data_IF_331625240432
#
_entry.id   IF_331625240432
#
_cell.length_a   1.000
_cell.length_b   1.000
_cell.length_c   1.000
_cell.angle_alpha   90.00
_cell.angle_beta   90.00
_cell.angle_gamma   90.00
#
_symmetry.space_group_name_H-M   'P 1'
#
loop_
_entity.id
_entity.type
_entity.pdbx_description
1 polymer ?
#
# COMPACT_ATOMS: atom_id res chain seq x y z
N UNK A 1 2.57 -25.29 -8.04
CA UNK A 1 3.03 -25.73 -9.16
C UNK A 1 3.90 -26.72 -9.21
N UNK A 2 3.74 -27.86 -9.94
CA UNK A 2 4.89 -29.37 -9.76
C UNK A 2 5.25 -29.48 -11.23
N UNK A 3 6.24 -29.83 -11.86
CA UNK A 3 6.94 -29.95 -12.34
C UNK A 3 7.30 -31.05 -12.85
N UNK A 4 6.38 -32.07 -13.41
CA UNK A 4 6.75 -33.85 -13.95
C UNK A 4 7.19 -33.57 -15.37
N UNK A 5 8.37 -34.12 -15.76
CA UNK A 5 8.70 -34.31 -16.86
C UNK A 5 8.26 -35.73 -17.64
N UNK A 6 7.42 -35.64 -18.70
CA UNK A 6 7.13 -36.79 -18.92
C UNK A 6 7.87 -36.39 -20.83
N UNK A 7 8.75 -37.02 -20.76
CA UNK A 7 9.56 -36.93 -21.96
C UNK A 7 9.40 -35.19 -22.51
N UNK A 8 9.29 -35.12 -23.99
CA UNK A 8 9.47 -33.77 -24.71
C UNK A 8 8.13 -32.81 -24.09
N UNK A 9 7.86 -33.33 -23.42
CA UNK A 9 6.71 -32.11 -22.93
C UNK A 9 6.65 -32.05 -21.26
N UNK A 10 6.42 -31.06 -20.91
CA UNK A 10 6.28 -30.62 -19.54
C UNK A 10 5.03 -30.47 -19.10
N UNK A 11 4.03 -31.21 -18.47
CA UNK A 11 2.78 -30.78 -17.94
C UNK A 11 2.78 -30.07 -16.81
N UNK A 12 2.13 -28.81 -17.11
CA UNK A 12 1.74 -27.25 -16.30
C UNK A 12 0.69 -27.68 -15.60
N UNK A 13 0.57 -28.78 -14.52
CA UNK A 13 -0.91 -28.68 -13.86
C UNK A 13 -0.42 -27.68 -12.86
N UNK A 14 -1.65 -27.31 -12.68
CA UNK A 14 -2.37 -25.97 -12.32
C UNK A 14 -3.67 -27.14 -10.93
N UNK A 15 -2.57 -27.77 -10.51
CA UNK A 15 -3.67 -28.58 -9.35
C UNK A 15 -3.82 -27.32 -8.48
N UNK A 16 -5.54 -27.70 -8.12
CA UNK A 16 -5.65 -26.27 -7.10
C UNK A 16 -6.19 -27.19 -5.83
N UNK A 17 -6.62 -28.65 -5.86
CA UNK A 17 -6.94 -29.42 -4.73
C UNK A 17 -6.78 -30.87 -6.20
N UNK A 18 -6.78 -31.81 -4.69
CA UNK A 18 -6.89 -33.32 -5.03
C UNK A 18 -7.69 -33.55 -5.87
N UNK A 19 -9.17 -32.39 -6.01
CA UNK A 19 -10.13 -33.31 -6.92
C UNK A 19 -10.69 -32.21 -8.03
N UNK A 20 -10.52 -31.53 -7.91
CA UNK A 20 -10.25 -29.63 -8.68
C UNK A 20 -9.21 -29.52 -9.78
N UNK A 21 -9.02 -29.89 -10.55
CA UNK A 21 -8.31 -29.33 -12.00
C UNK A 21 -9.01 -28.29 -12.91
N UNK A 22 -8.21 -26.69 -12.57
CA UNK A 22 -8.89 -25.55 -12.88
C UNK A 22 -8.00 -26.15 -14.42
N UNK A 23 -7.35 -26.25 -14.51
CA UNK A 23 -6.69 -25.72 -16.00
C UNK A 23 -5.28 -27.12 -16.19
N UNK A 24 -5.25 -27.48 -17.18
CA UNK A 24 -4.24 -28.54 -17.81
C UNK A 24 -3.55 -27.35 -18.68
N UNK A 25 -1.90 -27.11 -18.74
CA UNK A 25 -1.16 -26.50 -19.60
C UNK A 25 -0.14 -27.29 -20.26
N UNK A 26 -0.22 -27.91 -21.29
CA UNK A 26 0.51 -29.08 -22.05
C UNK A 26 1.52 -27.77 -22.26
N UNK A 27 2.82 -27.60 -22.05
CA UNK A 27 3.77 -27.22 -22.90
C UNK A 27 4.89 -28.18 -23.79
N UNK A 28 4.77 -27.93 -25.07
CA UNK A 28 5.64 -28.78 -25.60
C UNK A 28 6.83 -27.93 -26.37
N UNK A 29 8.18 -28.51 -25.39
CA UNK A 29 9.55 -28.00 -25.78
C UNK A 29 10.07 -28.28 -26.96
N UNK A 30 9.83 -27.90 -28.12
CA UNK A 30 10.68 -27.97 -29.66
C UNK A 30 11.90 -27.90 -28.71
N UNK A 31 12.83 -28.78 -28.82
CA UNK A 31 14.32 -28.30 -28.76
C UNK A 31 14.96 -27.88 -27.27
N UNK A 32 16.16 -28.59 -26.83
CA UNK A 32 16.95 -28.77 -25.70
C UNK A 32 17.31 -27.71 -26.18
N UNK A 33 17.16 -26.22 -26.13
CA UNK A 33 17.84 -24.93 -25.97
C UNK A 33 16.43 -24.54 -25.28
N UNK A 34 15.52 -24.89 -24.59
CA UNK A 34 14.66 -24.23 -23.49
C UNK A 34 14.76 -24.69 -22.01
N UNK A 35 15.87 -25.09 -21.62
CA UNK A 35 15.98 -25.76 -20.24
C UNK A 35 16.38 -24.15 -19.16
N UNK A 36 15.93 -23.11 -19.88
CA UNK A 36 16.11 -22.15 -18.22
C UNK A 36 14.89 -21.97 -17.86
N UNK A 37 14.58 -22.27 -16.60
CA UNK A 37 13.29 -21.54 -15.69
C UNK A 37 12.37 -20.19 -16.39
N UNK A 38 13.12 -19.93 -16.72
CA UNK A 38 12.62 -18.34 -17.06
C UNK A 38 11.42 -18.51 -18.24
N UNK A 39 12.05 -19.20 -19.64
CA UNK A 39 12.10 -19.69 -20.80
C UNK A 39 10.37 -20.69 -20.36
N UNK A 40 10.59 -21.19 -19.18
CA UNK A 40 9.60 -22.34 -18.95
C UNK A 40 8.35 -21.20 -18.64
N UNK A 41 9.01 -20.01 -17.44
CA UNK A 41 7.63 -19.58 -16.78
C UNK A 41 7.16 -18.69 -17.90
N UNK A 42 8.16 -17.89 -18.99
CA UNK A 42 7.33 -17.00 -19.94
C UNK A 42 6.14 -17.75 -20.90
N UNK A 43 6.86 -19.21 -21.16
CA UNK A 43 5.31 -19.99 -21.45
C UNK A 43 4.19 -19.88 -21.04
N UNK A 44 4.43 -20.63 -19.58
CA UNK A 44 3.75 -21.02 -18.84
C UNK A 44 2.47 -19.12 -18.49
N UNK A 45 3.20 -18.54 -18.73
CA UNK A 45 2.35 -16.72 -18.40
C UNK A 45 1.50 -16.48 -19.96
N UNK A 46 2.01 -17.42 -21.28
CA UNK A 46 1.43 -16.72 -22.44
C UNK A 46 0.40 -17.96 -22.12
N UNK A 47 0.07 -19.20 -22.18
CA UNK A 47 -0.78 -19.98 -22.23
C UNK A 47 -1.98 -19.57 -20.81
N UNK A 48 -1.35 -19.01 -19.42
CA UNK A 48 -2.58 -18.80 -18.63
C UNK A 48 -3.20 -17.69 -18.99
N UNK A 49 -2.66 -16.81 -19.84
CA UNK A 49 -2.74 -15.62 -20.60
C UNK A 49 -4.57 -15.69 -20.77
N UNK A 50 -4.36 -16.50 -22.20
CA UNK A 50 -5.77 -16.97 -22.87
C UNK A 50 -6.83 -17.31 -22.18
N UNK A 51 -6.27 -18.05 -21.03
CA UNK A 51 -7.45 -18.79 -20.11
C UNK A 51 -7.58 -18.11 -18.94
N UNK A 52 -7.07 -17.08 -18.30
CA UNK A 52 -7.37 -16.29 -17.39
C UNK A 52 -8.81 -15.67 -16.73
N UNK A 53 -9.34 -14.88 -17.90
CA UNK A 53 -10.61 -14.58 -18.00
C UNK A 53 -12.07 -15.38 -17.78
N UNK A 54 -11.91 -16.93 -18.07
CA UNK A 54 -12.72 -17.96 -17.88
C UNK A 54 -12.16 -18.62 -16.26
N UNK A 55 -11.20 -18.48 -16.30
CA UNK A 55 -10.55 -18.88 -14.27
C UNK A 55 -11.18 -18.11 -13.39
N UNK A 56 -10.63 -16.40 -13.88
CA UNK A 56 -11.39 -15.37 -13.00
C UNK A 56 -12.63 -15.19 -12.82
N UNK A 57 -13.63 -15.82 -13.55
CA UNK A 57 -15.40 -16.22 -13.77
C UNK A 57 -15.33 -16.86 -13.18
N UNK A 58 -14.69 -18.05 -13.04
CA UNK A 58 -15.22 -19.18 -12.51
C UNK A 58 -15.02 -18.83 -10.97
N UNK A 59 -13.50 -18.40 -10.90
CA UNK A 59 -13.71 -18.15 -9.29
C UNK A 59 -14.65 -17.07 -8.92
N UNK A 60 -14.56 -15.99 -9.28
CA UNK A 60 -15.55 -15.13 -9.10
C UNK A 60 -17.50 -15.82 -8.89
N UNK A 61 -17.85 -16.45 -9.47
CA UNK A 61 -18.69 -17.24 -9.35
C UNK A 61 -18.64 -18.26 -7.47
N UNK A 62 -17.39 -18.76 -7.50
CA UNK A 62 -17.76 -19.88 -6.47
C UNK A 62 -16.96 -18.68 -5.56
N UNK A 63 -16.80 -17.84 -5.27
CA UNK A 63 -16.60 -16.56 -3.97
C UNK A 63 -17.86 -16.31 -3.92
N UNK A 64 -18.59 -16.02 -5.02
CA UNK A 64 -20.22 -15.31 -4.57
C UNK A 64 -21.10 -16.75 -4.48
N UNK A 65 -20.93 -17.84 -4.14
CA UNK A 65 -21.86 -18.85 -4.16
C UNK A 65 -20.95 -19.66 -3.05
N UNK A 66 -19.85 -19.13 -2.12
CA UNK A 66 -19.00 -19.72 -1.41
C UNK A 66 -19.80 -20.90 -0.41
N UNK A 67 -18.82 -22.08 -0.92
CA UNK A 67 -19.33 -22.90 -0.05
C UNK A 67 -17.61 -23.48 0.54
N UNK A 68 -17.72 -24.61 1.64
CA UNK A 68 -16.28 -24.81 2.32
C UNK A 68 -15.42 -25.88 1.24
N UNK A 69 -16.43 -26.41 -0.05
CA UNK A 69 -15.69 -27.11 -0.49
C UNK A 69 -14.63 -26.75 -1.76
N UNK A 70 -15.14 -25.45 -2.20
CA UNK A 70 -14.41 -24.38 -3.07
C UNK A 70 -13.40 -23.94 -2.38
N UNK A 71 -13.29 -23.59 -1.08
CA UNK A 71 -12.39 -23.00 0.11
C UNK A 71 -10.80 -23.18 -0.77
N UNK A 72 -10.16 -24.57 -0.81
CA UNK A 72 -9.02 -24.91 -1.55
C UNK A 72 -8.52 -24.16 -2.69
N UNK A 73 -9.95 -24.24 -3.76
CA UNK A 73 -9.83 -24.17 -5.03
C UNK A 73 -9.83 -22.41 -5.22
N UNK A 74 -10.40 -21.78 -4.45
CA UNK A 74 -10.52 -20.18 -4.71
C UNK A 74 -8.96 -20.15 -3.79
N UNK A 75 -8.57 -20.01 -2.67
CA UNK A 75 -7.31 -19.96 -2.27
C UNK A 75 -6.37 -20.03 -2.87
N UNK A 76 -6.04 -20.99 -3.30
CA UNK A 76 -4.66 -21.56 -4.33
C UNK A 76 -4.71 -20.75 -5.60
N UNK A 77 -5.80 -20.32 -5.98
CA UNK A 77 -6.29 -19.61 -7.47
C UNK A 77 -5.32 -17.89 -7.02
N UNK A 78 -6.17 -17.65 -6.29
CA UNK A 78 -5.73 -16.27 -5.61
C UNK A 78 -4.05 -16.01 -5.29
N UNK A 79 -3.72 -17.01 -4.57
CA UNK A 79 -2.38 -17.09 -4.39
C UNK A 79 -1.70 -17.26 -5.83
N UNK A 80 -1.78 -17.88 -6.63
CA UNK A 80 -1.07 -18.48 -7.69
C UNK A 80 -1.68 -17.01 -8.20
N UNK A 81 -2.51 -16.30 -8.79
CA UNK A 81 -2.69 -14.31 -8.75
C UNK A 81 -1.64 -14.00 -8.62
N UNK A 82 -1.76 -13.65 -7.22
CA UNK A 82 -0.71 -12.81 -6.43
C UNK A 82 0.90 -12.98 -6.56
N UNK A 83 0.85 -14.21 -6.62
CA UNK A 83 2.41 -14.25 -7.33
C UNK A 83 3.07 -14.35 -8.74
N UNK A 84 1.92 -14.09 -9.53
CA UNK A 84 2.26 -13.26 -11.02
C UNK A 84 2.21 -12.08 -10.99
N UNK A 85 1.31 -11.35 -10.32
CA UNK A 85 1.35 -10.04 -10.17
C UNK A 85 2.52 -9.46 -9.41
N UNK A 86 2.58 -9.85 -8.29
CA UNK A 86 4.06 -9.17 -7.85
C UNK A 86 5.18 -9.38 -7.83
N UNK A 87 5.85 -7.94 -7.82
CA UNK A 87 7.14 -7.12 -8.45
C UNK A 87 8.14 -8.44 -8.20
N UNK A 88 8.21 -9.21 -7.11
CA UNK A 88 9.15 -10.42 -7.25
C UNK A 88 9.18 -11.51 -8.25
N UNK A 89 8.41 -11.36 -8.49
CA UNK A 89 7.69 -12.65 -9.77
C UNK A 89 9.42 -12.04 -10.99
N UNK A 90 9.73 -11.21 -11.09
CA UNK A 90 10.74 -10.70 -11.77
C UNK A 90 9.99 -10.99 -13.52
N UNK A 91 8.98 -10.61 -13.84
CA UNK A 91 7.50 -11.03 -15.08
C UNK A 91 7.42 -8.84 -15.62
N UNK A 92 7.59 -9.48 -17.10
CA UNK A 92 7.74 -8.39 -17.72
C UNK A 92 6.60 -7.31 -17.23
N UNK A 93 6.56 -6.13 -17.51
CA UNK A 93 5.05 -5.46 -17.44
C UNK A 93 3.81 -5.64 -18.10
N UNK A 94 4.99 -5.84 -19.51
CA UNK A 94 3.81 -6.45 -20.57
C UNK A 94 3.28 -7.85 -20.49
N UNK A 95 3.82 -8.65 -19.48
CA UNK A 95 3.59 -9.97 -19.52
C UNK A 95 2.39 -10.24 -18.47
N UNK A 96 2.93 -9.04 -17.20
CA UNK A 96 1.67 -8.82 -16.29
C UNK A 96 0.20 -8.37 -16.48
N UNK A 97 0.58 -7.58 -17.35
CA UNK A 97 -0.71 -6.38 -18.03
C UNK A 97 -2.22 -7.20 -17.91
N UNK A 98 -2.19 -8.38 -18.55
CA UNK A 98 -3.56 -9.59 -18.66
C UNK A 98 -4.00 -9.74 -17.64
N UNK A 99 -3.01 -9.75 -16.54
CA UNK A 99 -3.54 -10.17 -15.35
C UNK A 99 -4.27 -9.22 -14.15
N UNK A 100 -4.39 -7.87 -14.61
CA UNK A 100 -4.65 -6.98 -14.09
C UNK A 100 -5.69 -6.34 -14.40
N UNK A 101 -6.61 -7.21 -15.42
CA UNK A 101 -7.91 -6.78 -15.97
C UNK A 101 -9.06 -7.33 -15.01
N UNK A 102 -10.06 -6.56 -15.00
CA UNK A 102 -11.16 -7.47 -13.72
C UNK A 102 -11.09 -7.10 -12.69
N UNK A 103 -9.18 -7.35 -11.89
CA UNK A 103 -9.42 -7.30 -10.47
C UNK A 103 -10.17 -6.53 -9.67
N UNK A 104 -10.25 -5.22 -9.77
CA UNK A 104 -11.42 -4.55 -9.32
C UNK A 104 -12.81 -5.14 -8.79
N UNK A 105 -13.26 -5.84 -9.98
CA UNK A 105 -14.32 -6.31 -9.67
C UNK A 105 -14.79 -7.31 -8.23
N UNK A 106 -13.48 -7.84 -8.06
CA UNK A 106 -13.26 -8.67 -6.71
C UNK A 106 -13.93 -7.86 -5.48
N UNK A 107 -13.59 -6.58 -5.35
CA UNK A 107 -13.93 -5.87 -4.40
C UNK A 107 -15.77 -6.33 -3.72
N UNK A 108 -15.91 -5.88 -4.76
CA UNK A 108 -17.56 -6.07 -4.70
C UNK A 108 -17.90 -7.40 -3.96
N UNK A 109 -17.33 -8.32 -4.38
CA UNK A 109 -17.66 -9.92 -3.66
C UNK A 109 -17.42 -10.04 -2.10
N UNK A 110 -16.37 -9.35 -1.50
CA UNK A 110 -15.93 -9.10 0.00
C UNK A 110 -17.15 -8.51 0.22
N UNK A 111 -17.76 -9.83 1.68
CA UNK A 111 -18.61 -9.51 2.32
C UNK A 111 -19.05 -10.37 3.72
N UNK A 112 -19.69 -10.87 4.38
CA UNK A 112 -19.54 -11.41 5.52
C UNK A 112 -19.64 -13.13 5.33
N UNK A 113 -20.26 -13.30 4.06
CA UNK A 113 -20.31 -14.76 3.96
C UNK A 113 -18.85 -15.46 3.61
N UNK A 114 -18.25 -14.79 3.18
CA UNK A 114 -16.84 -15.05 2.42
C UNK A 114 -16.06 -15.12 3.77
N UNK A 115 -15.65 -16.12 4.16
CA UNK A 115 -14.48 -16.49 4.55
C UNK A 115 -12.81 -15.54 5.15
N UNK A 116 -12.30 -14.67 6.23
CA UNK A 116 -11.31 -14.81 6.82
C UNK A 116 -10.10 -15.33 5.77
N UNK A 117 -10.00 -16.52 5.45
CA UNK A 117 -9.32 -16.71 4.54
C UNK A 117 -9.06 -16.49 3.38
N UNK A 118 -10.06 -16.13 2.81
CA UNK A 118 -10.37 -15.82 1.51
C UNK A 118 -9.96 -14.29 1.37
N UNK A 119 -10.54 -13.63 2.27
CA UNK A 119 -10.39 -11.94 2.40
C UNK A 119 -9.17 -11.59 2.73
N UNK A 120 -8.13 -12.44 3.43
CA UNK A 120 -6.40 -12.26 3.41
C UNK A 120 -5.84 -11.94 1.92
N UNK A 121 -6.51 -13.24 1.25
CA UNK A 121 -5.75 -13.36 0.20
C UNK A 121 -6.31 -12.44 -1.36
N UNK A 122 -7.48 -11.93 -1.25
CA UNK A 122 -8.08 -10.59 -1.83
C UNK A 122 -7.50 -9.51 -1.51
N UNK A 123 -7.33 -8.92 -0.35
CA UNK A 123 -6.40 -7.89 0.37
C UNK A 123 -4.86 -8.05 -0.34
N UNK A 124 -4.23 -9.18 0.04
CA UNK A 124 -3.07 -9.38 -0.66
C UNK A 124 -3.10 -9.02 -2.02
N UNK A 125 -4.01 -9.41 -2.88
CA UNK A 125 -4.05 -9.17 -4.12
C UNK A 125 -4.27 -7.78 -4.60
N UNK A 126 -5.09 -6.73 -3.66
CA UNK A 126 -5.05 -5.43 -4.23
C UNK A 126 -4.20 -4.75 -3.55
N UNK A 127 -3.29 -5.23 -2.30
CA UNK A 127 -2.17 -4.28 -2.21
C UNK A 127 -0.96 -4.43 -3.26
N UNK A 128 -1.22 -5.41 -3.35
CA UNK A 128 0.02 -5.76 -4.40
C UNK A 128 -0.31 -5.08 -5.71
N UNK A 129 -1.42 -5.06 -6.34
CA UNK A 129 -1.61 -4.18 -7.03
C UNK A 129 -1.83 -2.50 -7.07
N UNK A 130 -1.71 -1.98 -5.32
CA UNK A 130 -1.94 -0.53 -5.26
C UNK A 130 -0.07 -0.51 -4.23
N UNK A 131 0.63 -1.23 -4.74
CA UNK A 131 2.07 -1.20 -4.11
C UNK A 131 2.40 0.12 -4.04
N UNK A 132 1.88 1.05 -3.25
CA UNK A 132 2.32 2.72 -3.38
C UNK A 132 3.51 2.89 -3.12
N UNK A 133 4.13 2.55 -2.07
CA UNK A 133 5.25 3.07 -1.84
C UNK A 133 6.49 2.97 -2.17
N UNK A 134 7.20 1.57 -3.30
CA UNK A 134 7.80 1.50 -4.16
C UNK A 134 7.86 1.53 -5.81
N UNK A 135 6.00 1.94 -6.18
CA UNK A 135 6.07 1.78 -7.42
C UNK A 135 5.02 3.13 -7.67
N UNK A 136 3.94 3.22 -7.60
CA UNK A 136 2.76 4.19 -7.60
C UNK A 136 3.50 5.28 -7.26
N UNK A 137 3.66 5.81 -6.33
CA UNK A 137 3.95 7.17 -5.67
C UNK A 137 5.34 7.59 -6.46
N UNK A 138 6.60 6.56 -7.28
CA UNK A 138 7.61 7.17 -7.92
C UNK A 138 7.01 7.59 -9.44
N UNK A 139 5.67 6.86 -9.82
CA UNK A 139 5.11 7.38 -11.13
C UNK A 139 4.66 8.82 -11.28
N UNK A 140 4.66 9.59 -12.81
CA UNK A 140 4.15 11.23 -12.67
C UNK A 140 3.38 10.91 -13.24
N UNK A 141 2.38 9.52 -14.23
CA UNK A 141 1.04 8.77 -14.44
C UNK A 141 1.01 8.06 -13.92
N UNK A 142 -0.33 7.77 -13.44
CA UNK A 142 -0.62 6.19 -12.57
C UNK A 142 -1.49 5.52 -13.88
N UNK A 143 -1.25 4.25 -13.99
CA UNK A 143 -2.20 3.01 -14.80
C UNK A 143 -3.51 3.44 -14.44
N UNK A 144 -4.44 2.64 -15.43
CA UNK A 144 -6.46 2.77 -15.08
C UNK A 144 -6.28 1.78 -14.31
N UNK A 145 -5.49 0.73 -14.47
CA UNK A 145 -5.72 -0.92 -13.52
C UNK A 145 -6.08 -0.36 -12.23
N UNK A 146 -4.65 0.15 -11.23
CA UNK A 146 -4.88 0.95 -10.32
C UNK A 146 -5.30 1.81 -10.14
N UNK A 147 -5.99 2.99 -10.61
CA UNK A 147 -6.93 3.73 -10.66
C UNK A 147 -8.33 3.10 -10.47
N UNK A 148 -8.79 2.38 -10.83
CA UNK A 148 -9.98 1.86 -11.29
C UNK A 148 -9.67 1.01 -9.78
N UNK A 149 -9.17 0.21 -9.46
CA UNK A 149 -9.21 -0.56 -8.35
C UNK A 149 -9.25 0.44 -7.05
N UNK A 150 -8.47 1.77 -6.55
CA UNK A 150 -8.65 2.36 -5.98
C UNK A 150 -9.88 3.00 -5.91
N UNK A 151 -10.71 3.80 -6.86
CA UNK A 151 -11.72 4.15 -6.67
C UNK A 151 -12.94 3.09 -6.28
N UNK A 152 -13.20 1.99 -6.87
CA UNK A 152 -13.99 0.60 -6.54
C UNK A 152 -13.97 0.65 -5.21
N UNK A 153 -12.51 0.50 -4.34
CA UNK A 153 -12.00 0.57 -2.51
C UNK A 153 -12.65 1.67 -2.42
N UNK A 154 -12.30 3.16 -2.67
CA UNK A 154 -12.94 4.39 -1.80
C UNK A 154 -14.85 4.03 -2.05
N UNK A 155 -15.43 3.80 -3.23
CA UNK A 155 -16.71 3.44 -3.55
C UNK A 155 -16.99 2.49 -2.11
N UNK A 156 -16.44 1.82 -2.56
CA UNK A 156 -17.15 0.40 -1.66
C UNK A 156 -16.85 0.76 -0.44
N UNK A 157 -15.95 1.32 0.43
CA UNK A 157 -16.31 1.75 2.03
C UNK A 157 -17.35 2.78 1.66
N UNK A 158 -17.08 3.81 1.08
CA UNK A 158 -17.89 4.88 1.58
C UNK A 158 -19.61 4.65 1.16
N UNK A 159 -20.10 3.92 0.03
CA UNK A 159 -21.42 3.72 -0.31
C UNK A 159 -21.85 2.62 0.35
N UNK A 160 -21.08 1.07 0.15
CA UNK A 160 -21.65 -0.15 0.74
C UNK A 160 -21.31 -0.70 1.84
N UNK A 161 -20.47 0.16 2.84
CA UNK A 161 -20.03 0.24 4.05
C UNK A 161 -18.99 -1.17 4.39
N UNK A 162 -18.14 -0.95 3.17
CA UNK A 162 -17.54 -2.44 3.29
C UNK A 162 -16.47 -2.96 4.60
N UNK A 163 -15.87 -1.90 5.17
CA UNK A 163 -15.60 -1.84 6.64
C UNK A 163 -16.17 -2.79 7.82
N UNK A 164 -17.83 -2.60 7.77
CA UNK A 164 -18.36 -3.64 8.76
C UNK A 164 -18.79 -4.89 8.06
N UNK A 165 -18.50 -5.37 6.69
CA UNK A 165 -18.59 -6.73 6.56
C UNK A 165 -17.33 -7.57 7.07
N UNK A 166 -15.85 -6.40 7.58
CA UNK A 166 -14.52 -6.98 7.66
C UNK A 166 -14.98 -8.34 8.71
N UNK A 167 -14.52 -9.50 8.16
CA UNK A 167 -14.66 -10.55 9.38
C UNK A 167 -13.26 -10.37 10.41
N UNK A 168 -13.50 -9.59 11.10
CA UNK A 168 -12.31 -9.29 11.92
C UNK A 168 -12.49 -10.23 13.45
N UNK A 169 -13.58 -10.87 13.73
CA UNK A 169 -13.76 -11.74 14.66
C UNK A 169 -14.28 -13.10 14.14
N UNK A 170 -14.38 -13.09 12.93
CA UNK A 170 -14.75 -14.50 12.57
C UNK A 170 -13.73 -15.96 12.16
N UNK A 171 -12.43 -15.28 13.24
CA UNK A 171 -11.61 -16.50 13.29
C UNK A 171 -11.97 -17.81 14.30
N UNK A 172 -11.17 -18.63 14.27
CA UNK A 172 -11.34 -20.03 14.99
C UNK A 172 -12.02 -20.06 16.29
N UNK A 173 -12.44 -18.85 17.30
CA UNK A 173 -12.86 -18.52 18.33
C UNK A 173 -14.20 -18.83 18.42
N UNK A 174 -15.18 -19.60 17.87
CA UNK A 174 -16.36 -19.70 18.13
C UNK A 174 -17.09 -20.15 19.62
N UNK A 175 -15.63 -21.12 20.59
CA UNK A 175 -16.57 -21.74 21.15
C UNK A 175 -16.10 -20.55 22.71
N UNK A 176 -17.29 -19.52 23.20
CA UNK A 176 -17.55 -19.31 24.19
C UNK A 176 -17.15 -17.73 24.22
N UNK A 177 -18.08 -16.64 24.37
CA UNK A 177 -17.77 -15.25 24.76
C UNK A 177 -16.37 -14.30 24.57
N UNK A 178 -15.95 -14.83 23.42
CA UNK A 178 -14.13 -14.79 23.20
C UNK A 178 -13.84 -12.89 22.82
N UNK A 179 -13.40 -12.55 24.43
CA UNK A 179 -12.77 -11.60 24.43
C UNK A 179 -11.14 -11.89 23.56
N UNK A 180 -11.19 -11.72 22.38
CA UNK A 180 -10.05 -12.06 21.59
C UNK A 180 -9.87 -10.71 20.99
N UNK A 181 -8.29 -11.26 20.44
CA UNK A 181 -7.73 -10.02 20.10
C UNK A 181 -8.01 -9.63 18.34
N UNK A 182 -8.77 -10.32 18.12
CA UNK A 182 -9.15 -10.26 16.55
C UNK A 182 -8.26 -10.24 15.88
N UNK A 183 -8.70 -10.99 14.43
CA UNK A 183 -7.89 -10.72 13.10
C UNK A 183 -6.79 -9.66 12.85
N UNK A 184 -6.13 -8.95 13.81
CA UNK A 184 -5.16 -7.91 13.47
C UNK A 184 -4.89 -7.84 12.16
N UNK A 185 -3.68 -9.10 11.61
CA UNK A 185 -3.25 -8.89 10.46
C UNK A 185 -4.55 -8.80 9.10
N UNK A 186 -5.62 -9.14 9.20
CA UNK A 186 -6.37 -9.13 8.57
C UNK A 186 -6.75 -7.11 8.44
N UNK A 187 -7.12 -6.57 9.33
CA UNK A 187 -7.03 -4.95 10.01
C UNK A 187 -6.06 -4.52 9.43
N UNK A 188 -5.08 -4.84 9.33
CA UNK A 188 -3.79 -3.74 8.79
C UNK A 188 -3.70 -4.36 7.35
N UNK A 189 -3.99 -5.24 6.70
CA UNK A 189 -4.19 -5.27 5.36
C UNK A 189 -5.33 -4.54 4.71
N UNK A 190 -6.35 -4.79 5.27
CA UNK A 190 -8.05 -3.41 5.34
C UNK A 190 -7.20 -2.38 5.41
N UNK A 191 -6.91 -1.47 5.83
CA UNK A 191 -6.54 -0.49 6.73
C UNK A 191 -5.56 0.41 5.87
N UNK A 192 -4.10 -0.50 5.70
CA UNK A 192 -3.34 0.00 4.17
C UNK A 192 -4.41 0.28 2.97
N UNK A 193 -5.26 -0.85 2.09
CA UNK A 193 -5.76 -0.98 1.37
C UNK A 193 -6.34 0.39 0.94
N UNK A 194 -6.85 0.50 2.33
CA UNK A 194 -7.80 2.21 2.08
C UNK A 194 -6.62 3.40 2.09
N UNK A 195 -5.83 3.11 2.95
CA UNK A 195 -4.71 4.34 3.04
C UNK A 195 -3.97 4.58 1.39
N UNK A 196 -4.15 3.56 0.71
CA UNK A 196 -3.32 3.20 -0.36
C UNK A 196 -4.41 4.27 -1.28
N UNK A 197 -5.56 3.37 -1.35
CA UNK A 197 -6.75 4.19 -2.50
C UNK A 197 -6.59 5.17 -2.06
N UNK A 198 -6.65 5.65 -1.34
CA UNK A 198 -6.80 7.10 -1.28
C UNK A 198 -5.82 7.87 -1.91
N UNK A 199 -4.55 8.10 -1.51
CA UNK A 199 -2.94 8.28 -1.78
C UNK A 199 -3.15 8.45 -3.60
N UNK A 200 -3.70 7.37 -3.99
CA UNK A 200 -4.17 6.57 -5.63
C UNK A 200 -4.65 7.57 -5.98
N UNK A 201 -5.85 8.34 -5.82
CA UNK A 201 -7.32 9.24 -5.77
C UNK A 201 -6.88 10.68 -5.77
N UNK A 202 -6.13 11.01 -4.84
CA UNK A 202 -5.32 12.42 -5.29
C UNK A 202 -4.27 12.41 -5.52
N UNK A 203 -3.33 11.46 -6.07
CA UNK A 203 -2.23 11.55 -7.26
C UNK A 203 -2.92 11.78 -8.35
N UNK A 204 -3.83 11.07 -8.84
CA UNK A 204 -4.52 11.36 -9.90
C UNK A 204 -5.10 12.16 -10.63
N UNK A 205 -6.48 12.65 -9.30
CA UNK A 205 -7.14 14.08 -9.92
C UNK A 205 -5.84 15.37 -9.69
N UNK A 206 -5.01 15.18 -8.65
CA UNK A 206 -3.88 16.41 -8.79
C UNK A 206 -2.71 16.36 -10.47
N UNK A 207 -2.79 15.06 -10.94
CA UNK A 207 -1.91 15.10 -12.68
C UNK A 207 -3.37 15.43 -13.54
N UNK A 208 -4.06 15.07 -13.46
CA UNK A 208 -5.27 15.20 -14.82
C UNK A 208 -5.68 16.99 -14.48
N UNK A 209 -5.90 17.69 -13.27
CA UNK A 209 -6.30 19.02 -13.10
C UNK A 209 -4.38 20.02 -13.19
N UNK A 210 -3.41 19.32 -13.67
CA UNK A 210 -2.72 19.79 -14.33
C UNK A 210 -2.31 19.39 -16.16
N UNK A 211 -3.14 18.89 -16.30
CA UNK A 211 -2.78 18.66 -18.02
C UNK A 211 -3.90 19.39 -18.72
N UNK A 212 -5.52 19.29 -17.78
CA UNK A 212 -6.17 20.57 -18.71
C UNK A 212 -6.39 21.69 -18.41
N UNK A 213 -5.31 22.63 -18.13
CA UNK A 213 -4.83 23.94 -17.78
C UNK A 213 -5.50 24.45 -18.69
N UNK A 214 -5.75 24.21 -20.03
CA UNK A 214 -5.91 25.02 -21.78
C UNK A 214 -7.19 24.95 -21.89
N UNK A 215 -8.35 25.83 -21.15
CA UNK A 215 -9.38 26.97 -22.52
C UNK A 215 -9.72 27.15 -21.19
N UNK A 216 -10.22 28.43 -21.21
CA UNK A 216 -10.59 29.85 -20.43
C UNK A 216 -12.24 29.21 -20.71
N UNK A 217 -12.34 28.36 -19.52
CA UNK A 217 -14.32 28.75 -19.18
C UNK A 217 -14.27 27.39 -18.31
N UNK A 218 -14.13 26.15 -18.12
CA UNK A 218 -14.43 25.10 -17.10
C UNK A 218 -13.57 25.19 -16.09
N UNK A 219 -13.49 26.03 -15.65
CA UNK A 219 -12.82 26.26 -14.13
C UNK A 219 -13.51 26.20 -12.89
N UNK A 220 -14.63 26.81 -13.00
CA UNK A 220 -15.38 26.61 -12.21
C UNK A 220 -15.49 25.07 -11.65
N UNK A 221 -16.19 24.39 -12.92
CA UNK A 221 -16.74 22.86 -12.78
C UNK A 221 -16.06 21.39 -12.08
N UNK A 222 -13.98 22.09 -12.82
CA UNK A 222 -13.25 21.39 -12.07
C UNK A 222 -12.85 21.81 -10.24
N UNK A 223 -13.25 22.98 -9.89
CA UNK A 223 -13.04 23.47 -8.88
C UNK A 223 -14.26 22.96 -7.94
N UNK A 224 -15.68 22.64 -8.46
CA UNK A 224 -16.44 21.81 -7.51
C UNK A 224 -16.64 20.43 -7.80
N UNK A 225 -15.72 19.56 -8.92
CA UNK A 225 -15.54 18.58 -8.98
C UNK A 225 -14.28 17.81 -7.86
N UNK A 226 -13.29 18.72 -8.09
CA UNK A 226 -12.11 18.55 -6.84
C UNK A 226 -13.05 18.55 -5.63
N UNK A 227 -13.56 19.24 -5.10
CA UNK A 227 -14.13 19.76 -3.59
C UNK A 227 -15.18 18.15 -3.65
N UNK A 228 -15.74 17.61 -4.43
CA UNK A 228 -16.59 16.54 -4.15
C UNK A 228 -15.52 15.21 -4.42
N UNK A 229 -14.34 15.59 -4.75
CA UNK A 229 -13.32 14.24 -4.72
C UNK A 229 -12.78 14.48 -3.53
N UNK A 230 -12.46 15.67 -2.36
CA UNK A 230 -11.98 15.76 -1.31
C UNK A 230 -12.83 15.24 -0.06
N UNK A 231 -14.51 15.85 -0.19
CA UNK A 231 -15.19 15.62 0.46
C UNK A 231 -15.22 14.13 0.67
N UNK A 232 -15.22 13.08 -0.58
CA UNK A 232 -15.09 11.84 -0.58
C UNK A 232 -13.74 11.03 0.49
N UNK A 233 -12.68 11.88 0.13
CA UNK A 233 -11.45 11.63 1.26
C UNK A 233 -11.87 11.34 2.44
N UNK A 234 -12.25 12.55 3.11
CA UNK A 234 -12.44 12.85 4.61
C UNK A 234 -13.48 12.10 4.98
N UNK A 235 -14.53 11.82 3.76
CA UNK A 235 -15.55 10.43 4.41
C UNK A 235 -14.52 9.37 4.37
N UNK A 236 -13.75 8.41 3.85
CA UNK A 236 -13.42 7.32 3.58
C UNK A 236 -12.43 7.27 4.94
N UNK A 237 -11.92 8.25 5.02
CA UNK A 237 -10.93 7.97 6.09
C UNK A 237 -11.80 8.62 7.70
N UNK A 238 -12.67 8.97 7.43
CA UNK A 238 -13.85 9.21 8.75
C UNK A 238 -14.16 7.49 9.30
N UNK A 239 -14.58 6.99 8.32
CA UNK A 239 -15.35 5.73 8.40
C UNK A 239 -14.06 4.84 8.51
N UNK A 240 -12.89 4.82 8.15
CA UNK A 240 -11.68 3.66 8.68
C UNK A 240 -11.41 4.16 10.10
N UNK A 241 -11.45 5.52 10.24
CA UNK A 241 -11.13 5.98 11.89
C UNK A 241 -11.96 5.43 12.40
N UNK A 242 -13.28 5.35 12.56
CA UNK A 242 -14.55 4.72 13.27
C UNK A 242 -13.95 3.26 13.39
N UNK A 243 -13.56 2.73 12.49
CA UNK A 243 -13.62 1.45 12.05
C UNK A 243 -12.61 0.71 13.43
N UNK A 244 -11.70 1.07 12.63
CA UNK A 244 -10.39 1.01 13.84
C UNK A 244 -10.68 1.34 15.00
N UNK A 245 -11.00 2.07 15.41
CA UNK A 245 -11.33 2.55 17.16
C UNK A 245 -12.44 1.42 17.53
N UNK A 246 -13.30 1.31 16.81
CA UNK A 246 -14.41 0.20 17.35
C UNK A 246 -13.83 -1.56 17.23
N UNK A 247 -12.53 -1.28 16.23
CA UNK A 247 -12.57 -2.86 16.45
C UNK A 247 -10.87 -3.13 17.62
N UNK A 248 -9.86 -2.25 18.01
CA UNK A 248 -8.89 -2.12 18.55
C UNK A 248 -9.17 -1.29 19.21
N UNK A 249 -8.59 -1.17 20.81
CA UNK A 249 -8.76 -0.27 22.01
C UNK A 249 -8.22 1.01 21.85
N UNK A 250 -8.26 1.84 20.71
CA UNK A 250 -7.63 2.96 20.81
C UNK A 250 -8.74 4.27 21.74
N UNK A 251 -7.97 5.21 22.43
CA UNK A 251 -8.54 6.17 22.63
C UNK A 251 -9.63 6.72 21.95
N UNK A 252 -10.48 7.19 21.96
CA UNK A 252 -11.75 8.29 21.19
C UNK A 252 -10.97 9.46 20.36
N UNK A 253 -9.73 10.15 20.85
CA UNK A 253 -9.75 11.24 20.64
C UNK A 253 -7.95 11.22 20.17
N UNK A 254 -7.79 9.55 20.01
CA UNK A 254 -6.64 9.35 19.41
C UNK A 254 -6.47 9.64 17.84
N UNK A 255 -5.24 10.53 17.29
CA UNK A 255 -5.68 11.29 15.74
C UNK A 255 -4.85 9.63 14.69
N UNK A 256 -5.51 10.26 13.66
CA UNK A 256 -5.37 9.06 12.68
C UNK A 256 -4.25 8.53 12.20
N UNK A 257 -3.00 10.00 12.71
CA UNK A 257 -1.94 10.43 12.72
C UNK A 257 -1.38 9.28 13.22
N UNK A 258 -1.53 8.82 14.36
CA UNK A 258 -0.91 8.23 15.54
C UNK A 258 -1.38 6.85 15.39
N UNK A 259 -2.55 6.35 15.31
CA UNK A 259 -2.99 4.93 15.39
C UNK A 259 -2.23 4.04 14.26
N UNK A 260 -2.09 5.23 13.59
CA UNK A 260 -1.67 4.18 11.92
C UNK A 260 -0.17 3.78 12.35
N UNK A 261 0.42 4.70 12.82
CA UNK A 261 2.08 4.13 13.31
C UNK A 261 2.37 3.03 14.35
N UNK A 262 1.04 3.01 15.08
CA UNK A 262 0.83 1.71 16.21
C UNK A 262 0.34 0.60 15.35
N UNK A 263 -0.90 0.80 15.06
CA UNK A 263 -1.36 -0.54 14.09
C UNK A 263 -0.25 -1.55 13.29
N UNK A 264 0.56 -0.30 12.56
CA UNK A 264 1.62 -1.12 11.78
C UNK A 264 2.98 -1.37 12.41
N UNK A 265 3.07 -0.79 13.69
CA UNK A 265 4.60 -0.99 14.65
C UNK A 265 5.02 -2.61 14.75
N UNK A 266 4.71 -3.49 14.01
CA UNK A 266 4.91 -4.80 14.32
C UNK A 266 5.59 -5.40 12.32
N UNK A 267 5.72 -4.58 11.56
CA UNK A 267 5.38 -4.49 9.80
C UNK A 267 6.16 -3.21 9.23
N UNK A 268 7.57 -3.15 9.28
CA UNK A 268 8.08 -1.87 8.93
C UNK A 268 7.58 -1.69 7.67
N UNK A 269 7.86 -2.55 6.57
CA UNK A 269 7.15 -2.06 5.36
C UNK A 269 5.99 -1.69 5.15
N UNK A 270 4.74 -2.41 5.66
CA UNK A 270 3.41 -1.55 5.78
C UNK A 270 3.76 -0.47 6.23
N UNK A 271 4.23 -0.03 7.79
CA UNK A 271 4.11 1.01 8.35
C UNK A 271 4.35 2.27 7.72
N UNK A 272 6.16 1.81 6.83
CA UNK A 272 5.91 2.99 5.99
C UNK A 272 5.65 3.28 4.68
N UNK A 273 5.38 2.32 4.34
CA UNK A 273 4.29 2.27 3.47
C UNK A 273 3.01 3.54 3.57
N UNK A 274 2.15 3.24 4.39
CA UNK A 274 1.18 3.73 5.34
C UNK A 274 1.71 5.46 5.85
N UNK A 275 2.79 5.36 6.47
CA UNK A 275 3.05 6.72 6.38
C UNK A 275 3.20 7.44 5.07
N UNK A 276 3.98 6.92 4.00
CA UNK A 276 3.93 7.63 2.59
C UNK A 276 2.30 8.36 2.12
N UNK A 277 1.97 6.87 2.24
CA UNK A 277 0.32 7.48 1.74
C UNK A 277 0.03 8.53 2.77
N UNK A 278 -0.25 8.91 4.27
CA UNK A 278 -0.89 9.81 4.95
C UNK A 278 0.04 11.15 4.58
N UNK A 279 1.37 10.83 3.92
CA UNK A 279 2.36 12.26 3.47
C UNK A 279 1.53 12.75 2.82
N UNK A 280 1.58 11.97 1.27
CA UNK A 280 1.44 12.54 -0.18
C UNK A 280 -0.31 12.56 -0.13
N UNK A 281 -1.18 12.13 0.81
CA UNK A 281 -2.40 12.67 0.71
C UNK A 281 -2.62 14.34 1.95
N UNK A 282 -1.91 14.34 2.81
CA UNK A 282 -1.75 15.62 3.27
C UNK A 282 -1.11 16.56 1.99
N UNK A 283 -0.12 16.37 2.01
CA UNK A 283 0.78 17.22 0.55
C UNK A 283 0.00 17.78 -0.44
N UNK A 284 -0.65 16.37 -1.10
CA UNK A 284 -1.76 16.74 -2.01
C UNK A 284 -3.14 17.95 -1.97
N UNK A 285 -3.57 17.28 -0.60
CA UNK A 285 -4.90 18.10 0.19
C UNK A 285 -3.92 19.34 0.57
N UNK A 286 -3.18 19.58 0.57
CA UNK A 286 -2.68 20.66 1.68
C UNK A 286 -2.24 22.10 0.88
N UNK A 287 -2.26 22.04 -0.68
CA UNK A 287 -1.71 22.88 -1.81
C UNK A 287 -3.26 23.18 -2.09
N UNK A 288 -4.52 22.15 -1.95
CA UNK A 288 -5.66 23.16 -2.46
C UNK A 288 -6.14 24.31 -1.98
N UNK A 289 -6.50 25.61 -2.51
CA UNK A 289 -6.62 26.89 -1.77
C UNK A 289 -7.72 26.62 -1.17
N UNK A 290 -8.73 25.67 -1.43
CA UNK A 290 -10.55 25.74 -1.00
C UNK A 290 -10.62 25.32 0.66
N UNK A 291 -9.20 24.64 1.18
CA UNK A 291 -9.27 23.25 1.80
C UNK A 291 -8.37 23.88 3.45
N UNK A 292 -8.97 24.05 4.31
CA UNK A 292 -8.20 23.88 5.51
C UNK A 292 -7.83 22.54 6.05
N UNK A 293 -6.42 22.54 6.44
CA UNK A 293 -5.48 21.28 6.73
C UNK A 293 -5.93 20.04 7.47
N UNK A 294 -6.87 19.34 6.86
CA UNK A 294 -6.89 17.82 7.75
C UNK A 294 -6.18 18.04 9.02
N UNK A 295 -6.34 18.08 10.40
CA UNK A 295 -5.26 17.36 11.29
C UNK A 295 -5.14 16.02 11.60
N UNK A 296 -5.92 15.21 10.73
CA UNK A 296 -6.27 14.05 11.44
C UNK A 296 -4.80 13.14 10.81
N UNK A 297 -4.71 13.95 9.67
CA UNK A 297 -3.25 12.97 8.97
C UNK A 297 -1.66 14.20 8.85
N UNK A 298 -1.94 14.70 9.67
CA UNK A 298 -0.84 15.51 9.68
C UNK A 298 0.66 15.04 10.05
N UNK A 299 1.52 15.42 8.98
CA UNK A 299 2.44 14.29 8.82
C UNK A 299 4.02 14.52 9.78
N UNK A 300 3.46 15.70 10.40
CA UNK A 300 4.62 15.91 11.83
C UNK A 300 3.87 14.91 12.65
N UNK A 301 2.79 14.72 12.81
CA UNK A 301 2.30 13.99 14.17
C UNK A 301 2.34 12.39 13.91
N UNK A 302 2.63 11.87 12.70
CA UNK A 302 2.68 10.41 12.41
C UNK A 302 4.32 10.74 12.49
N UNK A 303 5.25 11.44 11.99
CA UNK A 303 6.59 11.45 12.11
C UNK A 303 7.02 11.08 13.74
N UNK A 304 6.23 12.10 14.56
CA UNK A 304 6.64 12.03 16.08
C UNK A 304 6.34 10.50 16.45
N UNK A 305 4.94 10.39 16.12
CA UNK A 305 4.41 8.76 16.71
C UNK A 305 5.59 7.51 16.02
N UNK A 306 6.52 7.84 15.22
CA UNK A 306 7.04 6.99 14.49
C UNK A 306 8.28 7.21 15.30
N UNK A 307 8.98 8.07 15.64
CA UNK A 307 9.93 7.83 16.29
C UNK A 307 9.87 7.86 18.00
N UNK A 308 8.63 7.49 18.38
CA UNK A 308 8.37 7.21 19.62
C UNK A 308 8.09 5.67 19.61
N UNK A 309 7.78 5.24 18.85
CA UNK A 309 7.53 3.70 18.15
C UNK A 309 9.06 2.84 18.49
N UNK A 310 9.83 3.66 17.64
CA UNK A 310 11.30 3.55 17.10
C UNK A 310 12.17 4.14 18.88
N UNK A 311 11.47 4.67 19.61
CA UNK A 311 12.73 4.51 20.73
C UNK A 311 13.29 6.06 20.97
N UNK A 312 13.34 6.99 19.69
CA UNK A 312 13.92 8.05 19.33
C UNK A 312 15.45 7.02 18.86
N UNK A 313 15.48 6.23 18.66
CA UNK A 313 16.92 5.20 17.97
C UNK A 313 17.42 5.90 16.54
N UNK A 314 18.24 6.34 16.58
CA UNK A 314 18.62 7.03 15.02
C UNK A 314 19.31 5.58 14.25
N UNK A 315 19.96 4.59 14.89
CA UNK A 315 20.60 3.41 14.40
C UNK A 315 19.01 2.65 13.99
N UNK A 316 17.84 2.78 13.98
CA UNK A 316 16.64 2.44 13.64
C UNK A 316 15.69 3.16 12.36
N UNK A 317 16.86 4.11 12.36
CA UNK A 317 16.42 4.87 11.04
C UNK A 317 17.64 4.69 9.92
N UNK A 318 18.37 4.34 10.57
CA UNK A 318 19.74 3.95 9.75
C UNK A 318 19.43 2.99 9.09
N UNK A 319 19.12 1.60 9.86
CA UNK A 319 19.40 0.42 9.42
C UNK A 319 17.60 0.23 7.97
N UNK A 320 16.68 0.96 8.41
CA UNK A 320 15.63 1.17 7.21
C UNK A 320 15.77 2.27 6.40
N UNK A 321 17.25 2.69 6.05
CA UNK A 321 18.03 3.81 4.70
C UNK A 321 19.12 2.55 4.30
N UNK A 322 19.43 1.57 4.96
CA UNK A 322 20.29 0.79 4.30
C UNK A 322 19.54 -0.44 3.65
N UNK A 323 18.70 -0.92 4.37
CA UNK A 323 18.38 -2.11 3.84
C UNK A 323 17.09 -1.18 2.80
N UNK A 324 17.03 -2.36 1.39
CA UNK A 324 15.95 -2.21 0.42
C UNK A 324 14.84 -2.55 0.70
N UNK A 325 14.42 -3.18 1.63
CA UNK A 325 13.30 -4.01 2.13
C UNK A 325 11.90 -2.72 2.16
N UNK A 326 11.98 -1.64 2.24
CA UNK A 326 11.08 -0.53 2.41
C UNK A 326 11.50 0.65 1.98
N UNK A 327 10.39 1.40 1.64
CA UNK A 327 10.22 2.36 0.97
C UNK A 327 10.95 3.98 1.78
N UNK A 328 11.56 3.27 2.69
CA UNK A 328 11.92 4.81 3.62
C UNK A 328 12.46 5.83 3.22
N UNK A 329 13.77 5.39 2.30
CA UNK A 329 14.10 6.65 1.71
C UNK A 329 13.49 7.46 0.87
N UNK A 330 12.42 7.33 0.88
CA UNK A 330 11.23 8.17 -0.57
C UNK A 330 10.22 8.49 1.06
N UNK A 331 10.16 8.06 2.23
CA UNK A 331 9.64 8.63 3.37
C UNK A 331 10.17 9.96 3.82
N UNK A 332 11.99 9.39 3.90
CA UNK A 332 12.35 10.16 4.58
C UNK A 332 12.74 11.48 3.55
N UNK A 333 12.94 11.67 2.41
CA UNK A 333 13.09 12.42 1.18
C UNK A 333 11.63 13.47 1.37
N UNK A 334 10.64 12.98 1.22
CA UNK A 334 9.42 13.82 1.11
C UNK A 334 9.36 14.51 2.53
N UNK A 335 9.27 14.04 4.14
CA UNK A 335 8.97 14.65 4.67
C UNK A 335 10.29 15.63 5.20
N UNK A 336 11.31 15.49 4.78
CA UNK A 336 12.20 16.44 5.12
C UNK A 336 12.52 17.88 4.20
N UNK A 337 11.85 17.68 3.18
CA UNK A 337 11.14 18.65 1.94
C UNK A 337 9.69 19.39 2.41
N UNK A 338 8.95 18.50 3.19
CA UNK A 338 7.58 18.58 4.06
C UNK A 338 8.46 20.05 5.10
N UNK A 339 9.23 19.45 5.66
CA UNK A 339 9.73 20.15 7.43
C UNK A 339 10.06 21.39 6.73
N UNK A 340 10.95 21.44 5.87
CA UNK A 340 11.56 22.38 5.46
C UNK A 340 11.01 23.24 4.82
N UNK A 341 9.55 23.30 4.02
CA UNK A 341 8.82 24.26 3.80
C UNK A 341 7.98 24.61 4.58
N UNK A 342 7.09 24.14 5.61
CA UNK A 342 6.62 24.55 6.63
C UNK A 342 7.24 24.29 8.14
N UNK A 343 8.26 25.24 7.89
CA UNK A 343 9.27 24.58 9.55
C UNK A 343 8.75 25.46 10.51
N UNK A 344 7.70 26.56 10.38
CA UNK A 344 6.86 27.02 11.47
C UNK A 344 5.59 26.29 11.87
N UNK A 345 5.01 25.89 11.38
CA UNK A 345 4.03 24.37 11.55
C UNK A 345 4.45 23.43 11.87
N UNK A 346 5.18 22.96 11.35
CA UNK A 346 6.52 21.73 11.92
C UNK A 346 6.49 21.73 13.76
N UNK A 347 7.85 23.52 13.64
CA UNK A 347 7.93 23.74 14.87
C UNK A 347 6.64 24.11 15.81
N UNK A 348 5.54 24.31 15.35
CA UNK A 348 4.23 24.66 16.47
C UNK A 348 3.78 22.96 16.50
N UNK A 349 3.55 22.13 15.59
CA UNK A 349 3.12 20.70 15.78
C UNK A 349 4.06 19.75 16.74
N UNK A 350 5.51 19.91 16.41
CA UNK A 350 5.93 19.09 17.36
C UNK A 350 6.15 19.65 19.24
N UNK A 351 5.94 20.84 19.09
CA UNK A 351 5.65 21.34 20.52
C UNK A 351 7.38 21.07 21.28
N UNK A 352 7.24 20.64 22.69
CA UNK A 352 7.70 20.14 23.50
C UNK A 352 8.78 18.70 22.93
N UNK A 353 8.43 17.94 22.01
CA UNK A 353 9.18 17.04 20.99
C UNK A 353 10.09 17.64 20.08
N UNK A 354 10.15 18.80 19.52
CA UNK A 354 10.96 19.14 18.69
C UNK A 354 12.92 18.97 18.87
N UNK A 355 13.45 19.03 19.91
CA UNK A 355 14.76 19.15 20.39
C UNK A 355 14.87 17.64 20.50
N UNK A 356 14.07 16.30 20.88
CA UNK A 356 14.79 15.46 20.69
C UNK A 356 14.26 14.67 18.97
N UNK A 357 12.84 15.25 18.48
CA UNK A 357 13.57 15.16 17.07
C UNK A 357 14.31 15.41 16.61
N UNK A 358 14.44 16.59 16.56
CA UNK A 358 16.10 17.02 15.96
C UNK A 358 16.76 16.75 16.65
N UNK A 359 17.55 16.04 17.45
CA UNK A 359 18.39 15.13 18.27
C UNK A 359 18.60 13.90 17.53
N UNK A 360 17.30 13.20 17.16
CA UNK A 360 17.57 12.21 16.56
C UNK A 360 18.24 12.11 14.72
N UNK A 361 17.52 13.28 14.36
CA UNK A 361 18.00 13.95 12.81
C UNK A 361 19.41 14.52 12.35
N UNK A 362 19.90 15.04 13.40
CA UNK A 362 21.59 15.58 13.92
C UNK A 362 22.28 13.98 13.62
N UNK A 363 21.56 13.02 15.29
CA UNK A 363 22.57 11.78 15.19
C UNK A 363 22.60 11.24 13.98
N UNK A 364 21.56 10.93 13.05
CA UNK A 364 21.15 10.06 11.80
C UNK A 364 22.32 10.75 10.57
N UNK A 365 22.41 12.39 10.80
CA UNK A 365 23.01 12.89 9.59
C UNK A 365 24.34 12.25 9.65
N UNK A 366 24.92 12.49 10.83
CA UNK A 366 26.11 12.05 11.38
C UNK A 366 26.65 10.96 11.11
N UNK A 367 25.64 10.05 11.66
CA UNK A 367 25.82 8.26 11.00
C UNK A 367 26.32 8.44 9.50
N UNK A 368 24.88 8.64 8.78
CA UNK A 368 24.98 8.71 7.28
C UNK A 368 26.68 9.76 6.80
N UNK A 369 27.09 10.83 7.08
CA UNK A 369 28.24 11.52 6.58
C UNK A 369 29.29 10.75 7.35
N UNK A 370 29.45 10.11 8.01
CA UNK A 370 30.56 9.09 8.36
C UNK A 370 30.14 7.90 7.32
N UNK A 371 28.99 7.19 7.41
CA UNK A 371 29.28 6.12 6.05
C UNK A 371 29.94 6.42 4.83
N UNK A 372 29.29 7.80 4.44
CA UNK A 372 29.49 8.50 3.11
C UNK A 372 31.41 8.98 2.95
N UNK A 373 31.63 9.42 3.76
CA UNK A 373 32.94 9.40 3.96
C UNK A 373 33.82 8.48 3.50
N UNK A 374 33.18 6.97 4.50
CA UNK A 374 33.87 5.82 4.06
C UNK A 374 33.33 4.80 3.11
N UNK A 375 32.68 5.72 1.81
CA UNK A 375 31.99 4.83 0.60
C UNK A 375 31.36 4.07 0.98
N UNK A 376 30.41 3.62 2.10
CA UNK A 376 29.68 2.16 2.81
C UNK A 376 28.59 2.63 2.36
N UNK A 377 28.46 3.27 1.93
CA UNK A 377 26.70 3.86 1.77
C UNK A 377 26.17 3.13 0.44
N UNK A 378 25.14 2.52 0.40
CA UNK A 378 24.43 2.02 -0.79
C UNK A 378 24.45 2.46 -1.88
N UNK A 379 24.16 3.60 -1.87
CA UNK A 379 23.76 4.23 -2.93
C UNK A 379 23.73 6.17 -2.75
N UNK A 380 23.90 7.02 -3.34
CA UNK A 380 23.69 8.11 -3.62
C UNK A 380 22.95 9.12 -2.37
N UNK A 381 23.09 8.78 -1.47
CA UNK A 381 22.36 10.06 -0.26
C UNK A 381 22.58 11.15 0.06
N UNK A 382 23.38 11.99 -0.71
CA UNK A 382 23.66 13.72 -0.96
C UNK A 382 22.54 13.95 -1.03
N UNK A 383 21.07 14.04 -1.38
CA UNK A 383 19.90 14.95 -1.97
C UNK A 383 19.27 14.28 0.29
N UNK A 384 19.12 13.34 0.67
CA UNK A 384 18.44 13.85 2.03
C UNK A 384 19.44 14.50 3.08
N UNK A 385 21.05 14.21 2.65
CA UNK A 385 21.82 14.25 3.70
C UNK A 385 21.96 16.38 3.61
N UNK A 386 21.79 16.68 2.54
CA UNK A 386 21.40 18.33 2.57
C UNK A 386 20.57 18.89 3.32
N UNK A 387 19.55 18.54 2.84
CA UNK A 387 17.72 18.14 3.57
C UNK A 387 18.16 18.42 5.25
N UNK A 388 18.55 16.95 5.76
CA UNK A 388 19.08 16.84 7.26
C UNK A 388 20.00 18.45 7.53
N UNK A 389 21.03 19.14 6.84
CA UNK A 389 21.33 19.84 7.05
C UNK A 389 20.97 21.44 7.09
N UNK A 390 19.86 21.22 5.87
CA UNK A 390 18.98 22.63 5.99
C UNK A 390 18.11 22.75 7.42
N UNK A 391 17.37 21.16 7.85
CA UNK A 391 16.57 21.63 9.05
C UNK A 391 17.48 21.64 10.33
N UNK A 392 18.54 21.02 10.39
CA UNK A 392 19.31 21.65 11.41
C UNK A 392 20.10 22.89 11.48
N UNK A 393 20.32 23.86 10.42
CA UNK A 393 20.71 25.32 10.39
C UNK A 393 19.47 26.34 10.72
N UNK A 394 17.98 25.29 10.23
CA UNK A 394 16.75 25.92 10.95
C UNK A 394 16.56 26.27 12.21
N UNK A 395 16.63 25.14 12.71
CA UNK A 395 16.42 24.20 14.39
C UNK A 395 17.52 25.78 15.28
N UNK A 396 18.75 25.91 14.18
CA UNK A 396 20.11 26.58 15.30
C UNK A 396 19.97 27.85 15.03
N UNK A 397 18.95 28.22 13.46
CA UNK A 397 18.68 29.58 13.60
C UNK A 397 17.19 30.32 14.00
N UNK A 398 16.68 29.29 14.67
CA UNK A 398 15.48 29.73 15.50
C UNK A 398 15.90 29.69 17.02
N UNK A 399 17.07 29.16 17.76
CA UNK A 399 17.35 29.26 18.79
C UNK A 399 18.53 30.42 19.40
N UNK A 400 18.46 31.16 18.32
CA UNK A 400 19.39 32.74 18.25
C UNK A 400 18.47 33.44 18.75
N UNK A 401 17.10 33.50 19.71
CA UNK A 401 16.31 34.61 20.04
C UNK A 401 16.21 34.80 20.97
#
# INVERSE_FOLDING_TARGET
MAFEGIGDFYLVKIEVCREVVLAFVVVRLSEHRYRSACVVKCICIKVLETKWPALVKKVDSMISTYTSENECAIVTFLGLWESIISVKANLSVIDTKPFYSNLYSFVVVLNSSVPSSIWKHLLNLFNEVLCYGSTLALQECLAEEPCALAHHVMRSVKDWRLLDLLPFRGGSGRFGGGHGDGDRPLLQKMALLVLKSVAVTVKETRYESSSDSSVGSEADDVDADMAVIERSIREVLRQLDNCVKQLLPFHPETPLAQWVVQLFADQDDALIEAMVCCLDVTVGLYYSPTMTPNPALSPTSTLIAFLHVVSHDPDVLLDLLVSNETCFLLYLLRILKFMRRNWSEFVSCCGHELDDTMSVFIRLRLAIDRLVQRALFPYNINPVLRLLEKCEELYEGGTCY
#
